data_IF_144715753618
#
_entry.id   IF_144715753618
#
_cell.length_a   1.000
_cell.length_b   1.000
_cell.length_c   1.000
_cell.angle_alpha   90.00
_cell.angle_beta   90.00
_cell.angle_gamma   90.00
#
_symmetry.space_group_name_H-M   'P 1'
#
loop_
_entity.id
_entity.type
_entity.pdbx_description
1 polymer ?
#
# COMPACT_ATOMS: atom_id res chain seq x y z
N UNK A 1 -9.88 -14.25 0.87
CA UNK A 1 -9.42 -13.10 1.52
C UNK A 1 -8.11 -12.68 0.96
N UNK A 2 -7.05 -13.56 1.70
CA UNK A 2 -5.61 -13.65 1.38
C UNK A 2 -5.42 -13.68 -0.40
N UNK A 3 -6.01 -14.80 -1.11
CA UNK A 3 -6.07 -14.84 -2.53
C UNK A 3 -6.54 -13.81 -3.57
N UNK A 4 -7.27 -13.20 -2.84
CA UNK A 4 -7.55 -12.00 -3.73
C UNK A 4 -6.56 -10.66 -3.29
N UNK A 5 -6.32 -10.68 -2.42
CA UNK A 5 -4.98 -9.67 -1.96
C UNK A 5 -3.87 -9.85 -2.76
N UNK A 6 -3.16 -11.57 -2.93
CA UNK A 6 -2.36 -11.76 -3.63
C UNK A 6 -2.27 -11.50 -4.82
N UNK A 7 -3.34 -11.74 -5.48
CA UNK A 7 -3.88 -11.36 -6.73
C UNK A 7 -3.72 -10.02 -7.30
N UNK A 8 -3.86 -8.76 -6.57
CA UNK A 8 -3.95 -7.58 -6.12
C UNK A 8 -2.53 -7.13 -6.67
N UNK A 9 -1.65 -7.61 -5.58
CA UNK A 9 -0.56 -7.59 -5.98
C UNK A 9 0.36 -7.95 -6.81
N UNK A 10 0.09 -9.34 -7.36
CA UNK A 10 0.60 -9.85 -8.69
C UNK A 10 -0.04 -8.56 -9.79
N UNK A 11 -0.67 -8.49 -9.97
CA UNK A 11 -1.50 -7.32 -10.95
C UNK A 11 -0.53 -5.68 -10.98
N UNK A 12 -0.73 -5.56 -9.42
CA UNK A 12 -0.14 -4.55 -8.96
C UNK A 12 1.75 -4.45 -9.48
N UNK A 13 2.37 -5.54 -9.19
CA UNK A 13 3.65 -5.55 -9.94
C UNK A 13 3.67 -5.47 -11.17
N UNK A 14 3.14 -6.09 -11.89
CA UNK A 14 3.16 -5.89 -13.71
C UNK A 14 3.06 -4.32 -14.09
N UNK A 15 1.81 -3.87 -13.22
CA UNK A 15 1.24 -2.69 -13.40
C UNK A 15 2.42 -1.84 -13.34
N UNK A 16 3.20 -1.37 -11.86
CA UNK A 16 4.50 -0.99 -11.76
C UNK A 16 5.48 -0.63 -12.39
N UNK A 17 6.02 -2.08 -13.37
CA UNK A 17 6.94 -1.85 -14.22
C UNK A 17 6.68 -1.50 -15.55
N UNK A 18 5.71 -1.71 -15.77
CA UNK A 18 4.63 -1.39 -17.36
C UNK A 18 4.21 0.37 -17.09
N UNK A 19 3.86 0.65 -16.32
CA UNK A 19 3.55 1.91 -16.11
C UNK A 19 3.62 3.05 -14.61
N UNK A 20 3.55 2.07 -13.53
CA UNK A 20 3.82 3.17 -12.32
C UNK A 20 4.86 4.09 -12.43
N UNK A 21 6.19 3.18 -12.05
CA UNK A 21 7.28 3.52 -12.34
C UNK A 21 7.64 5.17 -13.13
N UNK A 22 6.51 5.58 -14.57
CA UNK A 22 6.95 5.98 -15.28
C UNK A 22 5.84 7.39 -14.77
N UNK A 23 4.59 7.39 -13.78
CA UNK A 23 3.63 7.99 -13.53
C UNK A 23 3.60 8.47 -12.41
N UNK A 24 4.40 8.01 -11.25
CA UNK A 24 4.45 8.37 -9.65
C UNK A 24 5.76 8.94 -9.46
N UNK A 25 5.83 10.07 -8.64
CA UNK A 25 6.57 10.66 -8.93
C UNK A 25 8.02 10.48 -7.97
N UNK A 26 7.82 9.34 -7.41
CA UNK A 26 9.31 8.98 -6.33
C UNK A 26 9.89 7.89 -6.75
N UNK A 27 11.11 6.98 -6.65
CA UNK A 27 11.44 6.05 -7.11
C UNK A 27 11.40 4.19 -6.29
N UNK A 28 10.81 4.56 -5.46
CA UNK A 28 10.59 3.43 -4.21
C UNK A 28 9.53 3.86 -3.93
N UNK A 29 8.69 2.60 -3.61
CA UNK A 29 7.45 2.47 -3.55
C UNK A 29 7.08 1.48 -2.32
N UNK A 30 6.36 1.34 -0.90
CA UNK A 30 5.89 0.67 -0.06
C UNK A 30 4.60 0.50 -0.62
N UNK A 31 4.31 -0.28 -0.96
CA UNK A 31 2.40 -0.66 -1.04
C UNK A 31 1.83 -1.78 -0.51
N UNK A 32 0.80 -1.29 0.38
CA UNK A 32 0.09 -2.35 0.82
C UNK A 32 -1.50 -2.60 0.38
N UNK A 33 -1.16 -3.56 -0.38
CA UNK A 33 -2.93 -4.25 -1.13
C UNK A 33 -3.82 -4.65 -0.57
N UNK A 34 -4.96 -4.16 -0.23
CA UNK A 34 -6.37 -4.11 0.25
C UNK A 34 -7.31 -4.36 -0.61
N UNK A 35 -8.16 -5.26 -0.36
CA UNK A 35 -9.71 -5.87 -1.40
C UNK A 35 -10.86 -5.31 -0.04
N UNK A 36 -12.08 -4.56 -0.83
CA UNK A 36 -13.64 -5.04 -0.23
C UNK A 36 -14.13 -5.45 -1.24
N UNK A 37 -14.92 -6.43 -0.24
CA UNK A 37 -15.92 -7.35 -0.77
C UNK A 37 -17.21 -6.79 -1.13
N UNK A 38 -17.30 -5.65 0.17
CA UNK A 38 -18.84 -4.95 -0.21
C UNK A 38 -18.20 -3.55 -0.22
N UNK A 39 -19.43 -2.36 -0.40
CA UNK A 39 -19.54 -1.09 -0.90
C UNK A 39 -18.94 -0.37 0.35
N UNK A 40 -18.18 -0.47 1.28
CA UNK A 40 -17.66 -0.05 2.62
C UNK A 40 -16.79 -1.27 2.66
N UNK A 41 -15.26 0.05 2.34
CA UNK A 41 -13.79 -1.07 2.86
C UNK A 41 -14.11 -0.28 4.80
N UNK A 42 -13.84 -1.89 5.66
CA UNK A 42 -14.21 -1.20 6.76
C UNK A 42 -12.84 -1.20 7.03
N UNK A 43 -12.22 -0.09 7.99
CA UNK A 43 -10.92 0.35 8.52
C UNK A 43 -10.37 -0.64 9.77
N UNK A 44 -11.43 -1.17 10.21
CA UNK A 44 -10.96 -1.91 12.00
C UNK A 44 -10.92 -3.42 10.67
N UNK A 45 -11.43 -3.91 10.10
CA UNK A 45 -11.27 -5.47 9.73
C UNK A 45 -10.11 -5.26 8.90
N UNK A 46 -9.79 -3.96 7.70
CA UNK A 46 -8.91 -4.18 6.44
C UNK A 46 -7.99 -4.05 6.73
N UNK A 47 -7.45 -3.45 8.07
CA UNK A 47 -6.08 -2.90 8.33
C UNK A 47 -5.81 -3.58 10.20
N UNK A 48 -4.41 -4.19 10.00
CA UNK A 48 -4.24 -4.80 11.19
C UNK A 48 -3.59 -3.74 12.41
N UNK A 49 -3.57 -3.63 13.51
CA UNK A 49 -3.27 -2.46 14.37
C UNK A 49 -2.10 -2.05 13.63
N UNK A 50 -1.12 -2.62 13.65
CA UNK A 50 0.28 -2.08 12.87
C UNK A 50 0.78 -1.37 11.79
N UNK A 51 -0.41 -2.32 10.98
CA UNK A 51 -0.16 -1.19 9.53
C UNK A 51 -0.48 -0.12 8.85
N UNK A 52 -0.96 0.55 9.68
CA UNK A 52 -1.05 2.13 9.43
C UNK A 52 0.55 2.45 9.81
N UNK A 53 0.33 2.55 10.99
CA UNK A 53 1.54 3.75 11.84
C UNK A 53 2.65 3.20 10.99
N UNK A 54 3.38 1.61 11.12
CA UNK A 54 4.19 1.34 9.66
C UNK A 54 4.23 1.63 8.57
N UNK A 55 3.37 2.13 8.00
CA UNK A 55 3.28 2.73 6.72
C UNK A 55 3.56 4.22 7.02
N UNK A 56 2.91 4.76 7.79
CA UNK A 56 3.19 5.97 8.15
C UNK A 56 4.40 6.58 8.07
N UNK A 57 5.49 5.77 9.18
CA UNK A 57 6.87 5.82 9.62
C UNK A 57 7.83 5.50 8.40
N UNK A 58 7.27 4.85 7.20
CA UNK A 58 7.89 4.73 6.12
C UNK A 58 8.24 6.02 5.72
N UNK A 59 7.19 6.79 5.57
CA UNK A 59 7.27 8.51 5.19
C UNK A 59 7.94 9.19 5.61
N UNK A 60 7.89 9.27 7.10
CA UNK A 60 8.52 10.20 7.64
C UNK A 60 10.43 10.26 8.48
N UNK A 61 10.53 8.72 8.41
CA UNK A 61 11.89 8.12 8.53
C UNK A 61 12.07 7.41 8.15
N UNK A 62 13.48 7.13 8.13
CA UNK A 62 14.77 6.60 7.31
C UNK A 62 14.61 4.94 7.73
N UNK A 63 14.31 4.11 7.13
CA UNK A 63 14.01 2.50 7.50
C UNK A 63 15.43 1.78 6.70
N UNK A 64 15.86 0.78 8.10
CA UNK A 64 16.61 -0.20 7.67
C UNK A 64 16.49 -0.87 7.00
N UNK A 65 16.93 -1.65 5.86
CA UNK A 65 16.62 -3.17 5.78
C UNK A 65 17.23 -4.13 5.50
N UNK A 66 17.34 -5.18 5.38
CA UNK A 66 18.24 -6.31 5.86
C UNK A 66 17.88 -6.85 4.44
N UNK A 67 19.58 -7.26 4.04
CA UNK A 67 19.59 -8.22 2.95
C UNK A 67 19.82 -9.13 3.47
N UNK A 68 19.23 -10.69 3.11
CA UNK A 68 19.09 -11.91 4.13
C UNK A 68 20.01 -12.81 2.48
N UNK A 69 20.93 -13.81 3.09
CA UNK A 69 21.42 -14.71 1.93
C UNK A 69 19.83 -15.75 1.44
N UNK A 70 19.71 -16.14 0.57
CA UNK A 70 19.30 -17.02 0.10
C UNK A 70 18.94 -18.27 0.40
N UNK A 71 19.80 -18.98 1.29
CA UNK A 71 20.36 -20.38 1.43
C UNK A 71 20.71 -20.54 2.90
N UNK A 72 20.16 -18.97 3.92
CA UNK A 72 20.58 -19.28 5.21
C UNK A 72 19.65 -18.11 6.29
N UNK A 73 19.75 -18.63 7.56
CA UNK A 73 19.11 -18.09 8.38
C UNK A 73 20.57 -17.79 8.78
N UNK A 74 21.18 -16.76 8.59
CA UNK A 74 22.40 -15.48 9.41
C UNK A 74 22.26 -15.28 10.73
N UNK A 75 22.79 -16.20 11.40
CA UNK A 75 23.30 -14.49 12.68
C UNK A 75 24.55 -13.70 12.31
N UNK A 76 25.55 -13.91 10.92
CA UNK A 76 26.42 -12.79 10.81
C UNK A 76 26.10 -11.60 9.78
N UNK A 77 27.15 -10.97 10.15
CA UNK A 77 26.79 -9.58 9.35
C UNK A 77 25.87 -9.44 8.34
N UNK A 78 25.01 -8.52 7.88
CA UNK A 78 24.29 -8.08 6.77
C UNK A 78 25.12 -7.27 5.60
N UNK A 79 24.54 -7.15 4.70
CA UNK A 79 24.36 -6.10 3.82
C UNK A 79 23.24 -5.20 4.08
N UNK A 80 23.57 -4.40 4.41
CA UNK A 80 21.90 -3.52 4.80
C UNK A 80 21.58 -2.80 4.06
N UNK A 81 20.61 -1.66 3.80
CA UNK A 81 19.94 -0.88 2.95
C UNK A 81 19.44 0.09 3.91
N UNK A 82 19.11 1.61 3.47
CA UNK A 82 18.78 2.21 4.42
C UNK A 82 17.54 3.11 3.11
N UNK A 83 16.45 3.35 3.70
CA UNK A 83 15.70 3.97 2.60
C UNK A 83 15.80 5.67 3.40
N UNK A 84 15.10 6.48 2.48
CA UNK A 84 14.91 7.47 2.76
C UNK A 84 13.90 8.36 2.35
N UNK A 85 13.03 9.15 3.13
CA UNK A 85 11.31 9.61 3.13
C UNK A 85 11.46 10.56 1.83
N UNK A 86 12.95 10.94 1.60
CA UNK A 86 12.72 11.90 0.26
C UNK A 86 12.05 11.10 -0.94
N UNK A 87 12.90 9.74 -1.22
CA UNK A 87 13.29 9.17 -2.16
C UNK A 87 11.89 7.65 -1.91
N UNK A 88 11.32 7.88 -1.08
CA UNK A 88 10.57 6.60 -1.00
C UNK A 88 9.28 6.71 -0.08
N UNK A 89 7.98 6.17 -0.35
CA UNK A 89 6.74 6.84 0.27
C UNK A 89 5.40 5.18 -0.16
N UNK A 90 5.16 5.49 1.13
CA UNK A 90 4.39 4.13 1.43
C UNK A 90 3.07 4.39 0.68
N UNK A 91 2.29 3.43 0.63
CA UNK A 91 0.82 4.06 -0.24
C UNK A 91 -0.06 2.38 0.21
N UNK A 92 -1.24 2.91 0.36
CA UNK A 92 -1.95 1.63 0.09
C UNK A 92 -2.90 1.84 -0.90
N UNK A 93 -3.20 0.34 -1.36
CA UNK A 93 -3.56 0.31 -2.65
C UNK A 93 -4.62 -0.52 -2.74
N UNK A 94 -6.04 -0.04 -3.08
CA UNK A 94 -7.02 -0.53 -2.53
C UNK A 94 -8.10 -0.65 -3.79
N UNK A 95 -8.74 -1.78 -3.85
CA UNK A 95 -9.52 -2.28 -4.90
C UNK A 95 -10.88 -2.81 -4.33
N UNK A 96 -11.83 -2.03 -4.94
CA UNK A 96 -13.17 -2.84 -4.10
C UNK A 96 -13.72 -3.81 -5.93
N UNK A 97 -13.71 -5.28 -4.82
CA UNK A 97 -13.84 -6.75 -6.01
C UNK A 97 -15.61 -6.77 -6.13
N UNK A 98 -15.41 -6.35 -7.69
CA UNK A 98 -16.83 -6.61 -8.38
C UNK A 98 -16.36 -6.92 -10.15
N UNK A 99 -17.51 -7.76 -10.52
CA UNK A 99 -17.23 -8.47 -11.62
C UNK A 99 -17.00 -7.07 -13.16
N UNK A 100 -15.66 -7.40 -13.16
CA UNK A 100 -15.34 -6.64 -14.38
C UNK A 100 -14.52 -5.27 -14.18
N UNK A 101 -14.28 -4.94 -12.30
CA UNK A 101 -13.76 -3.79 -12.40
C UNK A 101 -12.17 -4.30 -12.21
N UNK A 102 -11.41 -3.21 -12.94
CA UNK A 102 -10.16 -3.57 -12.96
C UNK A 102 -9.81 -1.71 -12.06
N UNK A 103 -10.09 -1.17 -11.64
CA UNK A 103 -10.19 0.39 -10.69
C UNK A 103 -9.36 -0.29 -9.36
N UNK A 104 -7.85 0.61 -9.36
CA UNK A 104 -7.41 0.19 -7.87
C UNK A 104 -7.37 2.03 -7.29
N UNK A 105 -7.11 2.11 -6.32
CA UNK A 105 -6.70 3.54 -5.69
C UNK A 105 -5.65 3.83 -4.80
N UNK A 106 -4.40 4.73 -4.80
CA UNK A 106 -3.74 4.73 -4.46
C UNK A 106 -3.39 5.87 -3.52
N UNK A 107 -3.83 5.39 -2.13
CA UNK A 107 -3.85 6.75 -1.29
C UNK A 107 -2.81 6.32 -0.19
N UNK A 108 -2.71 8.11 0.22
CA UNK A 108 -1.74 7.52 1.48
C UNK A 108 -2.30 7.29 2.98
N UNK A 109 -1.18 6.53 3.21
CA UNK A 109 -1.89 6.46 4.69
C UNK A 109 -2.43 6.84 5.72
N UNK A 110 -1.49 8.15 5.69
CA UNK A 110 -2.01 9.96 6.56
C UNK A 110 -3.56 10.32 5.96
N UNK A 111 -3.78 9.82 4.75
CA UNK A 111 -5.02 10.54 4.82
C UNK A 111 -5.97 9.39 5.08
N UNK A 112 -6.23 8.05 5.35
CA UNK A 112 -6.87 7.52 5.87
C UNK A 112 -6.97 7.28 7.19
N UNK A 113 -5.63 7.92 7.85
CA UNK A 113 -5.77 8.22 9.40
C UNK A 113 -6.48 9.33 10.00
N UNK A 114 -6.53 10.14 8.79
CA UNK A 114 -7.03 11.39 9.19
C UNK A 114 -8.51 11.21 8.94
N UNK A 115 -9.16 10.19 8.02
CA UNK A 115 -10.40 9.84 7.95
C UNK A 115 -10.92 8.92 8.78
N UNK A 116 -10.21 8.20 9.50
CA UNK A 116 -10.42 7.52 10.86
C UNK A 116 -10.59 8.70 12.19
N UNK A 117 -9.37 9.48 12.22
CA UNK A 117 -9.65 10.81 13.44
C UNK A 117 -11.29 11.38 13.51
N UNK A 118 -11.50 11.67 12.37
CA UNK A 118 -12.81 12.35 11.93
C UNK A 118 -14.14 11.43 12.43
N UNK A 119 -13.77 10.22 12.92
CA UNK A 119 -14.71 9.19 13.45
C UNK A 119 -15.25 7.92 12.15
N UNK A 120 -14.96 8.42 11.50
CA UNK A 120 -15.46 7.15 9.85
C UNK A 120 -15.18 5.81 10.26
N UNK A 121 -15.50 5.11 9.92
CA UNK A 121 -15.35 4.12 10.45
C UNK A 121 -15.66 2.56 9.30
N UNK A 122 -16.02 3.53 7.91
CA UNK A 122 -14.97 2.73 6.40
C UNK A 122 -15.51 3.52 5.71
N UNK A 123 -14.49 3.08 4.41
CA UNK A 123 -14.39 3.74 3.07
C UNK A 123 -15.27 3.69 2.11
N UNK A 124 -15.84 4.51 1.68
CA UNK A 124 -16.57 4.34 0.54
C UNK A 124 -15.98 4.75 -0.91
N UNK A 125 -15.95 3.94 -2.23
CA UNK A 125 -15.26 3.96 -3.44
C UNK A 125 -15.42 5.67 -3.57
N UNK A 126 -16.63 6.27 -3.73
CA UNK A 126 -16.61 7.56 -3.63
C UNK A 126 -15.45 8.37 -2.97
N UNK A 127 -15.69 8.19 -1.44
CA UNK A 127 -14.57 8.35 -0.64
C UNK A 127 -13.06 8.71 -1.13
N UNK A 128 -12.43 7.22 -1.87
CA UNK A 128 -11.53 6.66 -2.17
C UNK A 128 -10.88 7.36 -3.28
N UNK A 129 -12.13 8.07 -4.30
CA UNK A 129 -11.90 8.90 -5.46
C UNK A 129 -11.34 10.32 -5.01
N UNK A 130 -11.95 10.72 -3.82
CA UNK A 130 -11.78 12.21 -3.53
C UNK A 130 -9.93 12.28 -2.64
N UNK A 131 -9.85 11.00 -2.27
CA UNK A 131 -8.35 10.98 -1.34
C UNK A 131 -7.11 10.31 -1.95
N UNK A 132 -7.87 9.88 -3.20
CA UNK A 132 -6.41 9.45 -3.83
C UNK A 132 -5.44 10.04 -4.49
N UNK A 133 -4.64 9.80 -3.93
CA UNK A 133 -3.12 10.58 -5.14
C UNK A 133 -3.19 9.94 -6.84
N UNK A 134 -3.82 8.76 -7.12
CA UNK A 134 -3.48 8.05 -8.31
C UNK A 134 -4.68 7.10 -8.33
N UNK A 135 -5.79 6.89 -9.59
CA UNK A 135 -6.36 5.83 -9.57
C UNK A 135 -5.90 5.37 -10.99
N UNK A 136 -5.53 3.91 -10.99
CA UNK A 136 -5.49 3.16 -11.59
C UNK A 136 -6.21 2.15 -12.00
N UNK A 137 -6.16 1.56 -13.53
CA UNK A 137 -6.74 0.33 -14.30
C UNK A 137 -5.49 -0.16 -14.37
N UNK A 138 -6.02 -1.76 -13.67
CA UNK A 138 -5.43 -2.98 -14.06
C UNK A 138 -5.51 -4.26 -14.94
#
# INVERSE_FOLDING_TARGET
>A
MVKKEAELCSKLNKWWITTGYKVLPVSNYCIEAKVSYTRLFNFKSGFKEHQLPTLEAYNTKPMKWKISDLDQISTKHYDMSWTNPVTTKALVAIQWVRRGNKTFYLIEPEAITNVIAQGVKSLTEECAKLIAIYIGQL
#
